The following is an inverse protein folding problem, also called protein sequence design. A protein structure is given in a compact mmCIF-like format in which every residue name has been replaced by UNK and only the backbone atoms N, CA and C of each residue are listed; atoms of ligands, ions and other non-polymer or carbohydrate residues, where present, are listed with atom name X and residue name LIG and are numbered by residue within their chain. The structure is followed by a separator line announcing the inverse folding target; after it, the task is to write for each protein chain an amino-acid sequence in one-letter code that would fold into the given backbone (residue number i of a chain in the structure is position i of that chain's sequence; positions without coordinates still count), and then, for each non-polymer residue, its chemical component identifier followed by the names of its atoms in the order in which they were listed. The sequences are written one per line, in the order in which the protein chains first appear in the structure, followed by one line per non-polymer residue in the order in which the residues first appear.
data_IF_729644561737
#
_entry.id   IF_729644561737
#
_cell.length_a   1.000
_cell.length_b   1.000
_cell.length_c   1.000
_cell.angle_alpha   90.00
_cell.angle_beta   90.00
_cell.angle_gamma   90.00
#
_symmetry.space_group_name_H-M   'P 1'
#
loop_
_entity.id
_entity.type
_entity.pdbx_description
1 polymer ?
#
# COMPACT_ATOMS: atom_id res chain seq x y z
N UNK A 1 2.32 23.88 -8.86
CA UNK A 1 1.16 23.13 -8.18
C UNK A 1 0.75 23.36 -6.58
N UNK A 2 1.57 22.72 -6.05
CA UNK A 2 1.37 23.15 -4.34
C UNK A 2 1.72 24.67 -3.91
N UNK A 3 2.97 25.03 -5.06
CA UNK A 3 3.32 26.51 -4.40
C UNK A 3 2.42 27.66 -4.97
N UNK A 4 1.44 27.18 -6.22
CA UNK A 4 0.16 28.25 -6.82
C UNK A 4 -0.83 27.67 -5.44
N UNK A 5 -0.68 27.31 -4.61
CA UNK A 5 -2.22 27.34 -3.74
C UNK A 5 -2.81 26.16 -3.60
N UNK A 6 -2.91 25.60 -4.61
CA UNK A 6 -3.88 23.93 -5.12
C UNK A 6 -3.53 23.07 -3.79
N UNK A 7 -4.73 22.61 -3.59
CA UNK A 7 -4.87 21.66 -2.46
C UNK A 7 -4.09 20.08 -3.09
N UNK A 8 -3.33 19.16 -2.78
CA UNK A 8 -3.01 18.77 -3.47
C UNK A 8 -2.60 17.05 -2.68
N UNK A 9 -2.76 15.84 -3.26
CA UNK A 9 -3.00 14.94 -2.79
C UNK A 9 -1.82 13.92 -3.78
N UNK A 10 -1.75 12.87 -2.49
CA UNK A 10 -1.29 11.45 -3.81
C UNK A 10 -2.31 9.92 -3.05
N UNK A 11 -2.11 9.46 -4.31
CA UNK A 11 -2.88 8.18 -3.83
C UNK A 11 -2.31 6.89 -4.49
N UNK A 12 -1.71 6.27 -3.01
CA UNK A 12 -0.96 5.35 -3.12
C UNK A 12 -1.30 3.84 -2.98
N UNK A 13 -1.85 3.18 -4.52
CA UNK A 13 -2.16 2.27 -4.28
C UNK A 13 -2.64 1.72 -5.91
N UNK A 14 -2.73 -0.03 -5.69
CA UNK A 14 -2.66 -0.92 -4.98
C UNK A 14 -1.31 -0.88 -4.04
N UNK A 15 -1.39 -1.03 -2.92
CA UNK A 15 -0.39 -1.42 -1.88
C UNK A 15 -0.12 -2.91 -2.40
N UNK A 16 1.42 -3.19 -3.15
CA UNK A 16 2.20 -4.43 -3.13
C UNK A 16 2.81 -4.86 -1.97
N UNK A 17 2.21 -5.54 -0.97
CA UNK A 17 3.19 -6.16 0.11
C UNK A 17 4.00 -6.63 -0.21
N UNK A 18 4.87 -5.88 0.65
CA UNK A 18 6.40 -6.50 1.10
C UNK A 18 7.48 -5.30 -0.16
N UNK A 19 6.60 -5.16 -1.14
CA UNK A 19 7.47 -4.12 -2.02
C UNK A 19 6.88 -2.62 -2.05
N UNK A 20 5.57 -2.04 -1.47
CA UNK A 20 5.88 -0.78 -1.35
C UNK A 20 6.20 -0.44 0.13
N UNK A 21 7.14 0.88 -0.25
CA UNK A 21 7.98 1.21 1.20
C UNK A 21 7.29 1.93 0.82
N UNK A 22 6.71 2.03 2.47
CA UNK A 22 5.63 3.46 2.53
C UNK A 22 6.20 5.14 3.61
N UNK A 23 7.70 4.22 4.59
CA UNK A 23 8.37 5.17 4.74
C UNK A 23 9.01 5.95 3.60
N UNK A 24 9.81 5.48 2.57
CA UNK A 24 10.37 6.41 2.00
C UNK A 24 9.23 7.12 0.91
N UNK A 25 8.15 6.87 0.37
CA UNK A 25 7.56 7.38 -0.20
C UNK A 25 6.21 8.39 0.80
N UNK A 26 6.10 8.56 2.13
CA UNK A 26 6.44 9.20 2.96
C UNK A 26 7.40 10.67 2.85
N UNK A 27 8.28 9.92 3.24
CA UNK A 27 9.56 11.07 3.12
C UNK A 27 9.58 11.76 1.85
N UNK A 28 9.49 11.10 1.13
CA UNK A 28 10.19 11.91 -0.64
C UNK A 28 8.67 12.65 -0.94
N UNK A 29 7.19 12.42 -0.29
CA UNK A 29 6.83 12.71 -1.34
C UNK A 29 5.36 13.65 -0.22
N UNK A 30 6.04 13.99 1.06
CA UNK A 30 5.29 14.74 1.89
C UNK A 30 5.42 16.28 1.73
N UNK A 31 6.66 16.54 0.80
CA UNK A 31 7.19 18.57 1.09
C UNK A 31 6.03 18.72 -0.61
N UNK A 32 5.39 17.61 -1.30
CA UNK A 32 4.99 18.35 -2.20
C UNK A 32 3.30 17.74 -2.14
N UNK A 33 2.54 17.47 -1.08
CA UNK A 33 1.23 16.92 -1.15
C UNK A 33 0.73 17.45 0.42
N UNK A 34 -0.87 17.35 0.42
CA UNK A 34 -1.60 18.17 1.29
C UNK A 34 -2.35 16.83 2.59
N UNK A 35 -2.32 15.32 1.38
CA UNK A 35 -2.94 14.38 1.97
C UNK A 35 -2.77 13.32 1.39
N UNK A 36 -2.53 12.35 1.76
CA UNK A 36 -2.34 10.76 1.40
C UNK A 36 -3.44 10.18 1.50
N UNK A 37 -3.73 9.49 0.07
CA UNK A 37 -4.80 8.39 0.12
C UNK A 37 -4.20 7.02 -0.44
N UNK A 38 -4.89 5.89 0.36
CA UNK A 38 -3.99 4.61 0.11
C UNK A 38 -5.20 3.48 -0.18
N UNK A 39 -4.28 2.64 -0.52
CA UNK A 39 -5.43 1.47 -1.49
C UNK A 39 -4.84 0.05 -1.13
N UNK A 40 -5.34 -0.97 -0.46
CA UNK A 40 -4.68 -2.49 -0.60
C UNK A 40 -5.34 -3.02 -1.77
N UNK A 41 -4.48 -3.88 -2.14
CA UNK A 41 -4.14 -4.82 -3.11
C UNK A 41 -5.34 -5.76 -3.52
N UNK A 42 -6.58 -5.10 -3.82
CA UNK A 42 -7.56 -6.34 -4.54
C UNK A 42 -6.78 -7.35 -5.56
N UNK A 43 -6.80 -8.45 -5.62
CA UNK A 43 -6.31 -9.50 -5.66
C UNK A 43 -7.77 -10.71 -6.48
N UNK A 44 -9.01 -9.90 -6.36
CA UNK A 44 -10.39 -11.13 -6.92
C UNK A 44 -10.54 -10.66 -8.57
N UNK A 45 -9.61 -10.14 -9.48
CA UNK A 45 -9.76 -9.93 -10.55
C UNK A 45 -8.24 -10.25 -10.92
N UNK A 46 -7.18 -10.02 -10.03
CA UNK A 46 -6.23 -10.51 -11.01
C UNK A 46 -5.10 -11.13 -10.22
N UNK A 47 -5.81 -12.13 -9.30
CA UNK A 47 -5.08 -12.90 -8.44
C UNK A 47 -3.85 -13.51 -9.23
N UNK A 48 -4.42 -14.58 -10.47
CA UNK A 48 -3.07 -15.33 -11.05
C UNK A 48 -2.28 -14.26 -11.37
N UNK A 49 -2.40 -13.55 -12.46
CA UNK A 49 -1.74 -12.78 -12.73
C UNK A 49 -0.91 -11.72 -12.27
N UNK A 50 -0.92 -11.43 -10.97
CA UNK A 50 -0.32 -10.97 -9.67
C UNK A 50 0.90 -12.20 -8.94
N UNK A 51 0.49 -13.21 -8.38
CA UNK A 51 0.89 -14.06 -8.41
C UNK A 51 2.33 -14.84 -9.38
N UNK A 52 1.61 -15.00 -10.64
CA UNK A 52 2.49 -15.85 -11.75
C UNK A 52 3.83 -14.02 -11.54
N UNK A 53 3.42 -12.73 -11.58
CA UNK A 53 4.29 -12.10 -11.63
C UNK A 53 5.44 -12.01 -10.40
N UNK A 54 4.92 -12.48 -9.39
CA UNK A 54 5.70 -12.73 -8.07
C UNK A 54 6.46 -13.25 -8.04
N UNK A 55 5.92 -14.46 -8.51
CA UNK A 55 7.03 -16.09 -8.30
C UNK A 55 8.23 -15.70 -9.47
N UNK A 56 7.98 -15.11 -10.77
CA UNK A 56 8.67 -14.85 -12.01
C UNK A 56 9.72 -13.62 -11.35
N UNK A 57 9.41 -12.58 -10.51
CA UNK A 57 10.02 -11.61 -10.63
C UNK A 57 10.48 -11.59 -9.60
N UNK A 58 10.09 -12.23 -8.20
CA UNK A 58 10.29 -12.02 -6.97
C UNK A 58 10.08 -13.52 -6.10
N UNK A 59 10.50 -14.28 -6.43
CA UNK A 59 10.63 -15.71 -5.97
C UNK A 59 10.68 -15.88 -4.44
N UNK A 60 11.40 -15.33 -4.02
CA UNK A 60 12.08 -14.96 -2.52
C UNK A 60 10.29 -14.84 -1.36
N UNK A 61 9.18 -13.72 -2.57
CA UNK A 61 8.38 -13.44 -1.68
C UNK A 61 6.94 -14.34 -2.20
N UNK A 62 7.40 -15.48 -3.14
CA UNK A 62 6.52 -16.25 -3.54
C UNK A 62 5.58 -16.85 -1.88
N UNK A 63 6.33 -17.61 -1.12
CA UNK A 63 6.02 -18.07 0.02
C UNK A 63 4.68 -17.13 1.04
N UNK A 64 5.61 -15.56 0.92
CA UNK A 64 4.70 -14.82 1.97
C UNK A 64 3.56 -14.22 1.37
N UNK A 65 3.50 -14.40 -0.57
CA UNK A 65 2.50 -14.17 -0.92
C UNK A 65 1.60 -14.98 -0.55
N UNK A 66 1.53 -16.13 -0.63
CA UNK A 66 0.81 -17.52 -0.59
C UNK A 66 0.14 -17.08 0.63
N UNK A 67 0.89 -17.28 2.00
CA UNK A 67 0.30 -16.72 3.64
C UNK A 67 0.42 -15.71 4.01
N UNK A 68 -0.23 -14.52 3.01
CA UNK A 68 -0.99 -13.14 3.09
C UNK A 68 -1.97 -13.52 4.38
N UNK A 69 -2.64 -12.98 4.94
CA UNK A 69 -3.73 -12.68 5.94
C UNK A 69 -4.39 -11.60 5.73
N UNK A 70 -5.67 -11.50 6.54
CA UNK A 70 -5.87 -9.77 6.90
C UNK A 70 -5.21 -9.48 8.02
N UNK A 71 -4.58 -9.97 9.27
CA UNK A 71 -3.47 -9.54 9.84
C UNK A 71 -2.12 -8.63 8.98
N UNK A 72 -1.62 -8.78 8.18
CA UNK A 72 -0.99 -7.87 7.30
C UNK A 72 -1.51 -6.62 7.12
N UNK A 73 -2.79 -6.88 6.49
CA UNK A 73 -3.23 -5.75 6.25
C UNK A 73 -3.41 -4.32 7.57
N UNK A 74 -3.90 -5.37 8.45
CA UNK A 74 -3.89 -4.57 9.81
C UNK A 74 -3.10 -4.20 10.31
N UNK A 75 -1.96 -4.61 10.60
CA UNK A 75 -0.65 -4.17 10.63
C UNK A 75 0.00 -3.06 9.64
N UNK A 76 -0.30 -2.88 8.31
CA UNK A 76 -0.08 -1.76 7.24
C UNK A 76 -0.94 -0.80 7.50
N UNK A 77 -1.92 -0.84 8.08
CA UNK A 77 -3.01 0.14 8.39
C UNK A 77 -2.07 1.24 9.57
N UNK A 78 -1.75 -0.07 10.88
CA UNK A 78 -1.30 0.73 11.69
C UNK A 78 0.33 1.71 11.60
N UNK A 79 0.74 1.03 10.41
CA UNK A 79 1.94 1.82 9.90
C UNK A 79 2.07 2.48 9.19
N UNK A 80 0.53 3.00 7.88
CA UNK A 80 0.22 3.60 7.50
C UNK A 80 -0.39 5.08 9.00
N UNK A 81 -0.62 4.69 9.74
CA UNK A 81 -1.57 5.82 11.12
C UNK A 81 -0.34 6.39 11.66
N UNK A 82 1.47 5.45 12.48
CA UNK A 82 2.31 5.67 12.32
C UNK A 82 3.04 6.89 11.96
N UNK A 83 3.31 6.52 10.33
CA UNK A 83 3.98 7.43 9.60
C UNK A 83 2.74 8.55 9.47
N UNK A 84 1.54 8.45 9.19
CA UNK A 84 0.76 9.79 9.20
C UNK A 84 1.45 11.04 10.60
N UNK A 85 1.36 10.08 11.83
CA UNK A 85 1.73 11.03 12.89
C UNK A 85 3.02 11.86 13.05
N UNK A 86 4.27 10.68 12.52
CA UNK A 86 5.52 10.88 12.14
C UNK A 86 5.68 12.56 11.10
N UNK A 87 4.89 12.09 9.95
CA UNK A 87 5.35 13.23 8.98
C UNK A 87 4.04 14.56 8.98
N UNK A 88 3.60 14.17 10.26
CA UNK A 88 2.09 15.46 10.21
C UNK A 88 1.76 15.45 9.03
N UNK A 89 0.87 14.62 8.27
CA UNK A 89 0.50 14.92 7.30
C UNK A 89 -1.05 13.69 7.43
N UNK A 90 -2.27 14.62 6.98
CA UNK A 90 -3.87 13.54 7.25
C UNK A 90 -3.56 12.45 6.18
N UNK A 91 -3.98 11.18 6.17
CA UNK A 91 -4.26 10.28 5.59
C UNK A 91 -6.15 10.14 5.30
N UNK A 92 -6.03 9.37 4.30
CA UNK A 92 -7.61 8.48 3.70
C UNK A 92 -6.84 6.77 4.17
N UNK A 93 -7.75 6.01 4.42
CA UNK A 93 -7.48 4.79 4.24
C UNK A 93 -8.32 4.01 3.32
N UNK A 94 -8.45 3.39 2.24
CA UNK A 94 -9.63 2.68 1.49
C UNK A 94 -9.59 1.31 1.29
N UNK A 95 -9.41 0.84 2.45
CA UNK A 95 -8.30 -0.59 2.69
C UNK A 95 -10.10 -1.33 2.64
N UNK A 96 -10.23 -2.10 1.67
CA UNK A 96 -11.12 -3.62 1.40
C UNK A 96 -11.39 -5.12 2.46
N UNK A 97 -10.24 -5.15 2.87
CA UNK A 97 -9.45 -6.41 3.34
C UNK A 97 -10.23 -7.51 3.04
N UNK A 98 -10.71 -7.33 1.28
CA UNK A 98 -11.74 -7.88 0.52
C UNK A 98 -10.93 -9.32 -0.40
N UNK A 99 -9.76 -9.77 0.39
CA UNK A 99 -9.34 -10.89 -0.57
C UNK A 99 -8.95 -11.85 0.51
N UNK A 100 -10.12 -13.15 0.37
CA UNK A 100 -9.50 -14.60 0.87
C UNK A 100 -8.08 -14.92 -0.40
N UNK A 101 -7.18 -14.55 0.67
CA UNK A 101 -5.79 -14.76 0.70
C UNK A 101 -5.48 -16.12 0.47
N UNK A 102 -5.81 -16.93 0.31
CA UNK A 102 -5.75 -18.45 -0.20
C UNK A 102 -5.48 -18.91 -1.68
N UNK A 103 -4.15 -18.70 -2.07
CA UNK A 103 -3.83 -19.15 -3.31
C UNK A 103 -3.73 -20.47 -3.07
N UNK A 104 -5.24 -20.93 -3.70
CA UNK A 104 -5.62 -22.14 -3.78
C UNK A 104 -4.83 -22.88 -5.23
#
# INVERSE_FOLDING_TARGET
MKQEGFYTYVFVGPIFPYLTDLEEIFKKVSPFVDLFIFEDLNLNQCRKEVFEAIKKNFPELEDKYRNLSKEFWFEKEKEIKELSKKFNKPIKIYFKHTGSLKFR
#
